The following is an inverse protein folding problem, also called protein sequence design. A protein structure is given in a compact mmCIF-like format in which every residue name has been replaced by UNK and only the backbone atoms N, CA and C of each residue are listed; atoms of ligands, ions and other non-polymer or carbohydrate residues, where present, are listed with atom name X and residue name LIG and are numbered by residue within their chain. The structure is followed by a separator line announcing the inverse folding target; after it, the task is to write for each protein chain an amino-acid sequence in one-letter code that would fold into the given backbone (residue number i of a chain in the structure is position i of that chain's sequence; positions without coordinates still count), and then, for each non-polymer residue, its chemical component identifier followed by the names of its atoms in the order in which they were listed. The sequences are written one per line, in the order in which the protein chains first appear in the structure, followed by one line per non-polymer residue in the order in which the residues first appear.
data_IF_568584358670
#
_entry.id   IF_568584358670
#
_cell.length_a   1.000
_cell.length_b   1.000
_cell.length_c   1.000
_cell.angle_alpha   90.00
_cell.angle_beta   90.00
_cell.angle_gamma   90.00
#
_symmetry.space_group_name_H-M   'P 1'
#
loop_
_entity.id
_entity.type
_entity.pdbx_description
1 polymer ?
#
# COMPACT_ATOMS: atom_id res chain seq x y z
N UNK A 1 -29.47 -1.90 62.57
CA UNK A 1 -30.48 -2.70 61.59
C UNK A 1 -30.70 -1.54 60.36
N UNK A 2 -30.02 -0.87 59.82
CA UNK A 2 -29.96 -0.25 58.46
C UNK A 2 -29.82 -0.07 57.49
N UNK A 3 -28.72 -1.12 57.08
CA UNK A 3 -27.82 -1.38 55.59
C UNK A 3 -27.90 -2.51 55.08
N UNK A 4 -28.87 -3.39 55.38
CA UNK A 4 -28.82 -4.50 54.69
C UNK A 4 -30.21 -4.16 53.62
N UNK A 5 -31.35 -3.05 53.74
CA UNK A 5 -32.56 -2.95 53.11
C UNK A 5 -32.02 -2.02 51.73
N UNK A 6 -30.91 -1.63 51.75
CA UNK A 6 -30.57 -0.86 49.91
C UNK A 6 -30.22 -1.25 48.96
N UNK A 7 -29.13 -2.42 49.21
CA UNK A 7 -28.71 -3.32 48.06
C UNK A 7 -29.23 -4.25 47.79
N UNK A 8 -30.48 -4.86 49.00
CA UNK A 8 -31.31 -5.73 48.29
C UNK A 8 -32.72 -5.35 47.76
N UNK A 9 -33.32 -4.31 47.86
CA UNK A 9 -34.13 -3.51 46.64
C UNK A 9 -33.91 -2.67 45.44
N UNK A 10 -32.32 -2.68 45.93
CA UNK A 10 -31.38 -2.60 43.65
C UNK A 10 -31.24 -3.74 43.20
N UNK A 11 -30.69 -4.78 43.54
CA UNK A 11 -30.63 -5.87 43.14
C UNK A 11 -32.04 -6.82 42.98
N UNK A 12 -33.22 -6.22 43.70
CA UNK A 12 -34.76 -7.03 43.05
C UNK A 12 -34.74 -5.74 42.25
N UNK A 13 -34.83 -4.65 42.07
CA UNK A 13 -35.29 -3.42 41.42
C UNK A 13 -34.06 -3.82 39.81
N UNK A 14 -33.01 -4.19 40.06
CA UNK A 14 -31.84 -4.67 38.71
C UNK A 14 -32.57 -6.06 38.44
N UNK A 15 -32.84 -6.87 39.02
CA UNK A 15 -32.82 -8.43 38.45
C UNK A 15 -34.36 -8.52 38.92
N UNK A 16 -35.49 -7.81 38.67
CA UNK A 16 -36.72 -7.76 38.00
C UNK A 16 -37.07 -8.28 37.12
N UNK A 17 -37.66 -9.64 36.55
CA UNK A 17 -37.90 -10.02 35.43
C UNK A 17 -39.01 -9.50 34.92
N UNK A 18 -39.00 -8.11 34.38
CA UNK A 18 -39.83 -7.92 33.17
C UNK A 18 -40.36 -8.87 32.30
N UNK A 19 -40.66 -9.69 31.87
CA UNK A 19 -41.33 -11.15 31.49
C UNK A 19 -41.22 -10.97 29.99
N UNK A 20 -41.25 -9.79 29.84
CA UNK A 20 -41.30 -9.31 28.30
C UNK A 20 -40.39 -8.79 27.98
N UNK A 21 -39.45 -8.14 28.60
CA UNK A 21 -38.35 -7.30 27.91
C UNK A 21 -36.94 -8.07 27.03
N UNK A 22 -37.12 -9.47 27.22
CA UNK A 22 -36.18 -10.03 26.45
C UNK A 22 -36.30 -9.96 24.83
N UNK A 23 -38.01 -9.72 24.66
CA UNK A 23 -38.59 -10.21 23.31
C UNK A 23 -37.89 -8.56 23.23
N UNK A 24 -38.47 -7.14 23.57
CA UNK A 24 -38.82 -6.06 23.18
C UNK A 24 -37.41 -5.73 23.08
N UNK A 25 -36.40 -6.27 23.64
CA UNK A 25 -35.04 -5.63 23.63
C UNK A 25 -34.28 -6.66 22.34
N UNK A 26 -34.33 -7.91 21.77
CA UNK A 26 -34.34 -8.26 20.53
C UNK A 26 -35.18 -7.50 19.58
N UNK A 27 -36.20 -7.20 19.56
CA UNK A 27 -36.65 -6.51 18.67
C UNK A 27 -36.93 -5.36 18.56
N UNK A 28 -35.75 -4.62 19.22
CA UNK A 28 -35.55 -3.32 18.97
C UNK A 28 -33.73 -3.11 18.68
N UNK A 29 -33.20 -4.43 18.27
CA UNK A 29 -31.39 -4.08 17.64
C UNK A 29 -32.34 -4.35 16.34
N UNK A 30 -32.35 -2.79 16.09
CA UNK A 30 -32.19 -2.47 14.37
C UNK A 30 -30.72 -2.81 13.63
N UNK A 31 -30.94 -3.88 13.00
CA UNK A 31 -29.59 -4.14 12.22
C UNK A 31 -29.34 -3.21 11.66
N UNK A 32 -28.49 -2.45 12.19
CA UNK A 32 -27.60 -1.07 11.31
C UNK A 32 -26.61 -1.88 10.37
N UNK A 33 -26.70 -1.39 8.89
CA UNK A 33 -26.12 -2.51 7.94
C UNK A 33 -24.72 -1.70 7.95
N UNK A 34 -23.52 -1.81 8.72
CA UNK A 34 -22.28 -1.37 8.41
C UNK A 34 -21.84 -1.45 7.13
N UNK A 35 -20.83 -0.42 6.94
CA UNK A 35 -20.14 -0.88 5.55
C UNK A 35 -19.18 -1.74 5.49
N UNK A 36 -18.48 -2.38 5.01
CA UNK A 36 -17.01 -2.38 4.82
C UNK A 36 -15.94 -1.38 4.48
N UNK A 37 -14.85 -1.98 5.17
CA UNK A 37 -13.45 -1.87 4.80
C UNK A 37 -13.02 -3.15 4.04
N UNK A 38 -12.34 -3.50 3.17
CA UNK A 38 -11.73 -4.53 2.28
C UNK A 38 -10.55 -3.40 1.76
N UNK A 39 -9.53 -4.39 1.26
CA UNK A 39 -7.68 -4.74 1.80
C UNK A 39 -7.74 -4.91 0.40
N UNK A 40 -6.63 -3.65 -0.21
CA UNK A 40 -5.30 -5.02 -1.94
C UNK A 40 -4.56 -4.51 -1.08
N UNK A 41 -3.58 -5.65 -1.37
CA UNK A 41 -2.06 -5.96 -1.09
C UNK A 41 -1.29 -6.56 -2.00
N UNK A 42 0.14 -6.22 -1.85
CA UNK A 42 1.03 -7.19 -2.30
C UNK A 42 1.43 -7.86 -1.40
N UNK A 43 1.72 -8.96 -2.01
CA UNK A 43 2.11 -10.32 -1.01
C UNK A 43 3.66 -10.78 -1.40
N UNK A 44 4.48 -9.77 -2.26
CA UNK A 44 5.98 -10.26 -2.48
C UNK A 44 6.35 -8.86 -1.98
N UNK A 45 7.82 -8.39 -2.80
CA UNK A 45 8.30 -7.26 -2.80
C UNK A 45 7.59 -6.08 -2.92
N UNK A 46 7.05 -6.00 -3.28
CA UNK A 46 6.05 -4.46 -4.50
C UNK A 46 5.75 -4.91 -6.03
N UNK A 47 5.11 -3.95 -6.47
CA UNK A 47 5.33 -4.06 -8.40
C UNK A 47 4.17 -4.88 -8.89
N UNK A 48 3.53 -5.93 -7.47
CA UNK A 48 2.44 -6.83 -8.15
C UNK A 48 1.04 -6.86 -9.48
N UNK A 49 1.02 -5.02 -9.29
CA UNK A 49 0.05 -4.91 -10.01
C UNK A 49 -1.55 -4.23 -9.65
N UNK A 50 -0.97 -4.30 -8.22
CA UNK A 50 -2.16 -3.85 -7.40
C UNK A 50 -2.98 -2.33 -7.65
N UNK A 51 -2.44 -1.59 -8.76
CA UNK A 51 -3.54 -0.67 -9.17
C UNK A 51 -4.18 -1.14 -10.35
N UNK A 52 -3.88 -1.87 -11.21
CA UNK A 52 -5.02 -3.02 -12.21
C UNK A 52 -6.07 -3.63 -11.40
N UNK A 53 -5.68 -3.94 -10.42
CA UNK A 53 -7.13 -4.57 -9.29
C UNK A 53 -7.91 -4.09 -9.17
N UNK A 54 -7.02 -2.65 -8.43
CA UNK A 54 -7.94 -1.45 -7.48
C UNK A 54 -8.98 -1.02 -8.57
N UNK A 55 -8.64 -0.50 -9.94
CA UNK A 55 -9.48 -0.20 -10.77
C UNK A 55 -10.63 -1.08 -11.24
N UNK A 56 -10.03 -2.53 -11.52
CA UNK A 56 -10.84 -3.59 -11.93
C UNK A 56 -12.33 -3.05 -10.62
N UNK A 57 -11.76 -3.17 -9.31
CA UNK A 57 -13.01 -3.42 -8.08
C UNK A 57 -13.50 -2.15 -7.73
N UNK A 58 -13.26 -1.00 -8.22
CA UNK A 58 -13.57 0.41 -7.50
C UNK A 58 -14.57 0.63 -7.84
N UNK A 59 -15.24 0.47 -8.92
CA UNK A 59 -16.65 0.89 -9.27
C UNK A 59 -17.87 0.08 -8.11
N UNK A 60 -17.30 -0.92 -7.16
CA UNK A 60 -18.00 -1.63 -6.06
C UNK A 60 -17.91 -0.93 -4.95
N UNK A 61 -16.97 0.67 -4.85
CA UNK A 61 -17.06 1.04 -3.67
C UNK A 61 -17.37 2.38 -3.58
N UNK A 62 -17.60 2.87 -2.73
CA UNK A 62 -17.99 4.59 -2.38
C UNK A 62 -16.56 5.33 -2.03
N UNK A 63 -15.53 4.48 -1.69
CA UNK A 63 -14.62 5.16 -1.21
C UNK A 63 -13.23 4.56 -1.79
N UNK A 64 -12.26 5.22 -1.96
CA UNK A 64 -10.33 4.42 -1.96
C UNK A 64 -9.65 4.91 -1.56
N UNK A 65 -8.89 4.26 -0.33
CA UNK A 65 -7.97 4.74 0.75
C UNK A 65 -6.87 4.14 0.34
N UNK A 66 -5.70 5.07 0.38
CA UNK A 66 -4.47 4.77 0.55
C UNK A 66 -4.13 5.31 2.16
N UNK A 67 -3.98 4.32 2.84
CA UNK A 67 -3.82 3.63 4.18
C UNK A 67 -2.07 3.47 4.70
N UNK A 68 -0.94 3.87 3.94
CA UNK A 68 0.59 4.02 4.22
C UNK A 68 1.19 4.37 2.78
N UNK A 69 2.68 4.89 3.22
CA UNK A 69 3.55 4.75 2.06
C UNK A 69 3.28 6.33 2.03
N UNK A 70 4.02 6.60 0.63
CA UNK A 70 3.89 7.52 0.34
C UNK A 70 4.19 7.60 -1.42
N UNK A 71 4.92 9.26 -1.77
CA UNK A 71 5.13 9.13 -3.54
C UNK A 71 6.34 7.94 -3.87
N UNK A 72 6.21 7.18 -3.17
CA UNK A 72 7.70 5.96 -3.31
C UNK A 72 6.71 4.49 -4.02
N UNK A 73 5.91 4.14 -4.20
CA UNK A 73 5.03 3.54 -5.02
C UNK A 73 4.21 3.81 -6.32
N UNK A 74 4.87 3.30 -7.53
CA UNK A 74 3.94 4.63 -8.94
C UNK A 74 2.91 2.88 -9.11
N UNK A 75 1.94 3.81 -9.24
CA UNK A 75 0.80 3.09 -9.83
C UNK A 75 0.52 3.08 -11.19
N UNK A 76 1.55 1.98 -12.11
CA UNK A 76 1.10 2.47 -13.39
C UNK A 76 -0.38 2.38 -13.64
N UNK A 77 -1.23 3.10 -14.62
CA UNK A 77 -2.67 2.92 -15.06
C UNK A 77 -2.60 3.03 -16.28
N UNK A 78 -3.52 2.37 -17.38
CA UNK A 78 -3.62 2.91 -18.59
C UNK A 78 -5.17 2.35 -18.59
N UNK A 79 -5.91 3.72 -18.99
CA UNK A 79 -7.04 3.89 -19.49
C UNK A 79 -7.64 4.58 -21.08
N UNK A 80 -8.49 3.90 -21.70
CA UNK A 80 -8.87 4.76 -22.76
C UNK A 80 -7.62 4.65 -23.65
N UNK A 81 -6.66 3.55 -23.59
CA UNK A 81 -5.40 3.90 -24.27
C UNK A 81 -4.29 4.85 -23.44
N UNK A 82 -4.91 5.38 -23.15
CA UNK A 82 -3.73 6.28 -22.26
C UNK A 82 -2.70 5.59 -21.28
N UNK A 83 -1.78 5.76 -20.98
CA UNK A 83 -0.60 5.19 -19.69
C UNK A 83 -0.48 6.31 -19.13
N UNK A 84 -0.22 6.38 -17.75
CA UNK A 84 -0.10 7.51 -16.46
C UNK A 84 0.31 6.54 -15.59
N UNK A 85 1.40 6.98 -14.49
CA UNK A 85 1.70 6.69 -13.30
C UNK A 85 1.44 7.96 -12.42
N UNK A 86 0.18 7.19 -11.64
CA UNK A 86 0.22 8.32 -9.67
C UNK A 86 0.82 7.36 -8.64
N UNK A 87 1.40 8.44 -7.91
CA UNK A 87 2.17 7.90 -6.80
C UNK A 87 1.87 8.53 -5.18
N UNK A 88 0.82 9.37 -5.24
CA UNK A 88 0.50 9.12 -4.40
C UNK A 88 -1.10 9.31 -3.80
N UNK A 89 -1.70 9.82 -5.18
CA UNK A 89 -3.11 10.13 -5.81
C UNK A 89 -3.62 8.17 -5.29
N UNK A 90 -5.04 7.89 -5.13
CA UNK A 90 -5.38 6.27 -4.93
C UNK A 90 -5.53 5.92 -6.72
N UNK A 91 -5.19 4.99 -7.10
CA UNK A 91 -5.69 4.58 -8.46
C UNK A 91 -7.25 5.00 -8.47
N UNK A 92 -7.79 4.71 -7.74
CA UNK A 92 -9.19 5.13 -7.82
C UNK A 92 -9.86 6.60 -8.66
N UNK A 93 -8.68 7.23 -9.05
CA UNK A 93 -8.84 8.46 -9.74
C UNK A 93 -9.46 8.73 -10.98
N UNK A 94 -9.52 7.88 -11.28
CA UNK A 94 -10.55 7.72 -12.83
C UNK A 94 -12.14 7.08 -12.54
N UNK A 95 -12.40 6.94 -11.62
CA UNK A 95 -14.07 6.92 -11.21
C UNK A 95 -14.67 7.77 -10.69
N UNK A 96 -15.30 8.50 -11.65
CA UNK A 96 -15.71 9.81 -11.19
C UNK A 96 -16.72 9.66 -9.70
N UNK A 97 -17.51 8.74 -9.65
CA UNK A 97 -18.56 8.16 -8.32
C UNK A 97 -17.66 8.34 -6.95
N UNK A 98 -16.52 7.85 -7.08
CA UNK A 98 -15.50 7.06 -5.78
C UNK A 98 -14.77 8.50 -5.01
N UNK A 99 -14.89 8.87 -3.83
CA UNK A 99 -14.36 9.46 -3.14
C UNK A 99 -12.82 8.76 -2.55
N UNK A 100 -11.75 9.81 -3.03
CA UNK A 100 -10.29 9.40 -2.51
C UNK A 100 -10.29 9.96 -1.36
N UNK A 101 -9.11 9.31 -0.56
CA UNK A 101 -8.64 9.21 0.64
C UNK A 101 -6.95 9.22 0.53
N UNK A 102 -6.36 9.67 1.10
CA UNK A 102 -4.80 9.94 1.84
C UNK A 102 -5.22 9.65 3.53
N UNK A 103 -4.52 8.32 3.92
CA UNK A 103 -5.17 8.30 5.27
C UNK A 103 -3.87 8.72 6.58
N UNK A 104 -4.22 8.56 7.52
CA UNK A 104 -3.10 8.74 8.86
C UNK A 104 -1.88 8.18 8.69
N UNK A 105 -1.65 6.76 7.90
CA UNK A 105 -0.54 6.33 7.76
C UNK A 105 0.28 6.59 6.60
N UNK A 106 -0.45 7.84 5.72
CA UNK A 106 -0.07 8.20 5.19
C UNK A 106 1.51 9.05 5.32
N UNK A 107 2.83 9.52 4.31
CA UNK A 107 3.58 10.52 4.25
C UNK A 107 3.20 11.22 2.84
N UNK A 108 3.11 12.62 2.96
CA UNK A 108 2.33 13.37 1.90
C UNK A 108 3.46 14.16 1.50
N UNK A 109 3.67 14.31 0.12
CA UNK A 109 4.64 15.10 -0.64
C UNK A 109 4.03 15.90 -1.55
N UNK A 110 3.63 17.52 -1.19
CA UNK A 110 2.41 18.26 -2.09
C UNK A 110 3.64 18.22 -3.64
N UNK A 111 4.80 18.08 -3.60
CA UNK A 111 5.48 18.19 -5.51
C UNK A 111 4.55 17.01 -5.85
N UNK A 112 4.31 15.88 -5.21
CA UNK A 112 4.02 14.61 -5.78
C UNK A 112 2.40 14.58 -5.61
N UNK A 113 1.88 15.12 -5.01
CA UNK A 113 0.14 15.44 -5.59
C UNK A 113 -0.16 16.36 -6.37
N UNK A 114 0.81 17.60 -6.44
CA UNK A 114 0.77 18.15 -7.39
C UNK A 114 0.93 17.46 -9.00
N UNK A 115 2.03 16.50 -9.33
CA UNK A 115 2.30 16.08 -10.60
C UNK A 115 1.35 15.05 -10.47
N UNK A 116 0.58 13.79 -9.29
CA UNK A 116 -0.40 13.54 -10.00
C UNK A 116 -1.86 13.91 -10.18
N UNK A 117 -1.83 15.10 -9.97
CA UNK A 117 -2.89 16.24 -10.51
C UNK A 117 -2.96 16.29 -12.18
N UNK A 118 -1.97 16.71 -11.96
CA UNK A 118 -1.67 17.17 -13.48
C UNK A 118 -1.38 15.96 -14.68
N UNK A 119 -0.52 14.73 -13.93
CA UNK A 119 -0.96 13.81 -14.73
C UNK A 119 -2.64 12.98 -14.62
N UNK A 120 -3.02 13.00 -13.59
CA UNK A 120 -5.07 12.46 -13.91
C UNK A 120 -5.98 13.29 -14.54
N UNK A 121 -5.24 14.83 -14.80
CA UNK A 121 -6.01 15.48 -15.38
C UNK A 121 -5.71 15.53 -16.93
N UNK A 122 -4.43 15.66 -17.32
CA UNK A 122 -3.74 14.94 -19.00
C UNK A 122 -4.59 13.74 -19.12
N UNK A 123 -5.15 12.84 -18.73
CA UNK A 123 -5.51 11.59 -18.75
C UNK A 123 -7.15 11.55 -18.81
N UNK A 124 -7.44 12.77 -18.85
CA UNK A 124 -9.16 13.45 -18.77
C UNK A 124 -9.72 12.81 -17.43
N UNK A 125 -9.17 12.79 -16.44
CA UNK A 125 -9.43 12.42 -14.69
C UNK A 125 -9.73 13.64 -14.05
N UNK A 126 -11.02 13.97 -13.15
CA UNK A 126 -11.10 14.75 -12.32
C UNK A 126 -11.30 14.69 -11.02
N UNK A 127 -10.41 15.16 -9.87
CA UNK A 127 -10.44 14.43 -8.71
C UNK A 127 -10.95 16.01 -7.77
N UNK A 128 -11.56 17.19 -8.24
CA UNK A 128 -12.32 18.02 -7.67
C UNK A 128 -13.54 17.67 -6.90
N UNK A 129 -13.75 18.32 -5.61
CA UNK A 129 -14.45 18.07 -4.69
C UNK A 129 -14.73 16.25 -4.26
N UNK A 130 -13.50 15.30 -4.28
CA UNK A 130 -13.72 14.01 -3.86
C UNK A 130 -12.63 13.17 -3.41
N UNK A 131 -10.87 14.39 -3.87
CA UNK A 131 -9.83 13.78 -2.94
C UNK A 131 -9.96 14.59 -1.69
N UNK A 132 -9.75 13.93 -0.37
CA UNK A 132 -9.57 14.16 0.96
C UNK A 132 -8.24 13.55 1.73
N UNK A 133 -8.09 14.43 2.60
CA UNK A 133 -6.55 13.82 3.39
C UNK A 133 -6.82 13.74 4.58
N UNK A 134 -6.60 12.81 5.24
CA UNK A 134 -6.38 12.93 6.76
C UNK A 134 -5.76 14.18 7.18
N UNK A 135 -6.38 14.86 8.31
CA UNK A 135 -5.49 16.15 8.88
C UNK A 135 -4.13 15.46 9.52
N UNK A 136 -4.29 14.28 10.00
CA UNK A 136 -2.48 13.11 10.53
C UNK A 136 -2.17 13.01 9.59
N UNK A 137 -2.12 12.87 8.27
CA UNK A 137 -1.11 12.52 7.39
C UNK A 137 -0.05 13.20 7.94
N UNK A 138 0.93 12.80 7.62
CA UNK A 138 2.69 13.27 7.74
C UNK A 138 2.86 13.75 6.23
N UNK A 139 3.61 15.03 6.66
CA UNK A 139 4.53 15.79 5.62
C UNK A 139 5.65 15.39 5.33
N UNK A 140 5.94 15.44 4.36
CA UNK A 140 7.42 14.92 3.81
C UNK A 140 7.97 16.30 3.48
N UNK A 141 8.98 16.57 3.84
CA UNK A 141 9.25 18.14 4.37
C UNK A 141 11.15 18.19 3.20
N UNK A 142 11.26 19.37 2.61
CA UNK A 142 12.61 18.95 1.96
C UNK A 142 13.73 19.15 2.93
N UNK A 143 13.63 19.27 3.81
CA UNK A 143 14.68 18.71 4.90
C UNK A 143 14.78 16.91 4.90
N UNK A 144 13.91 16.28 4.79
CA UNK A 144 13.49 14.70 4.69
C UNK A 144 14.43 14.69 3.76
N UNK A 145 14.14 15.13 2.13
CA UNK A 145 14.77 14.89 0.67
C UNK A 145 15.98 14.58 1.18
N UNK A 146 16.82 15.70 1.59
CA UNK A 146 18.25 15.94 1.80
C UNK A 146 18.58 14.97 2.92
N UNK A 147 17.65 14.80 3.98
CA UNK A 147 18.15 14.24 5.31
C UNK A 147 18.60 12.13 4.57
N UNK A 148 17.29 11.72 3.79
CA UNK A 148 17.46 10.93 3.14
C UNK A 148 18.45 10.53 2.31
N UNK A 149 18.83 11.30 1.19
CA UNK A 149 20.19 11.17 0.15
C UNK A 149 21.27 11.45 1.16
N UNK A 150 21.47 11.99 2.24
CA UNK A 150 22.79 12.39 3.04
C UNK A 150 23.14 10.62 3.91
N UNK A 151 21.73 10.11 4.39
CA UNK A 151 22.00 8.82 4.58
C UNK A 151 22.47 7.56 4.04
N UNK A 152 21.66 7.26 2.86
CA UNK A 152 22.20 6.81 1.64
C UNK A 152 23.57 7.12 1.48
N UNK A 153 23.61 8.28 0.93
CA UNK A 153 25.44 8.61 0.63
C UNK A 153 26.70 8.09 1.84
N UNK A 154 26.45 8.05 2.84
CA UNK A 154 27.13 7.62 3.93
C UNK A 154 26.78 6.68 3.99
N UNK A 155 25.90 5.59 4.06
CA UNK A 155 26.31 4.20 4.39
C UNK A 155 26.91 3.65 2.97
N UNK A 156 26.94 3.83 1.91
CA UNK A 156 27.86 3.71 0.71
C UNK A 156 27.71 1.90 0.53
N UNK A 157 28.44 1.55 0.35
CA UNK A 157 28.12 -0.15 0.24
C UNK A 157 26.90 -0.69 0.88
N UNK A 158 26.69 -0.04 2.17
CA UNK A 158 25.52 -0.82 3.14
C UNK A 158 23.91 0.37 2.52
N UNK A 159 24.06 0.85 1.48
CA UNK A 159 23.03 1.65 1.02
C UNK A 159 21.64 0.56 1.21
N UNK A 160 20.52 0.82 1.57
CA UNK A 160 19.36 0.15 0.90
C UNK A 160 19.02 -0.06 0.18
N UNK A 161 18.76 1.23 -0.60
CA UNK A 161 18.22 1.85 -2.09
C UNK A 161 17.04 2.37 -2.23
N UNK A 162 16.97 3.25 -1.27
CA UNK A 162 16.05 4.33 -0.68
C UNK A 162 15.67 4.82 -1.86
N UNK A 163 14.25 5.34 -1.83
CA UNK A 163 14.19 5.51 -3.37
C UNK A 163 14.18 7.54 -3.12
N UNK A 164 15.51 7.73 -2.37
CA UNK A 164 15.56 9.07 -1.79
C UNK A 164 14.16 10.61 -2.20
N UNK A 165 13.20 9.76 -1.43
CA UNK A 165 12.21 11.14 -1.11
C UNK A 165 11.99 10.91 -0.02
N UNK A 166 12.49 11.37 1.31
CA UNK A 166 12.09 11.65 2.40
C UNK A 166 11.01 10.56 3.10
N UNK A 167 11.05 9.64 2.75
CA UNK A 167 9.92 8.89 2.95
C UNK A 167 10.38 8.20 4.51
N UNK A 168 11.48 7.77 4.51
CA UNK A 168 12.01 7.49 5.62
C UNK A 168 12.36 8.48 7.13
N UNK A 169 12.97 9.34 6.81
CA UNK A 169 12.62 10.54 7.45
C UNK A 169 11.53 10.90 8.81
N UNK A 170 10.47 10.89 7.20
CA UNK A 170 9.04 11.45 7.75
C UNK A 170 8.51 10.66 8.62
N UNK A 171 8.67 9.57 8.56
CA UNK A 171 8.27 8.15 9.48
C UNK A 171 8.75 8.23 10.74
N UNK A 172 10.22 8.22 10.81
CA UNK A 172 11.11 8.46 12.03
C UNK A 172 11.07 9.42 12.61
N UNK A 173 10.30 10.59 11.95
CA UNK A 173 9.64 12.03 12.77
C UNK A 173 8.59 12.01 13.16
N UNK A 174 7.95 11.24 13.06
CA UNK A 174 6.45 11.11 12.90
C UNK A 174 6.35 9.81 14.60
N UNK A 175 7.40 8.89 14.72
CA UNK A 175 7.58 8.12 15.53
C UNK A 175 8.25 8.85 16.78
N UNK A 176 9.47 10.09 16.53
CA UNK A 176 10.03 10.55 17.22
C UNK A 176 9.40 11.45 17.90
N UNK A 177 7.90 11.72 17.56
CA UNK A 177 6.59 12.76 17.82
C UNK A 177 7.35 14.47 17.63
N UNK A 178 8.07 14.56 16.49
CA UNK A 178 8.31 16.18 16.57
C UNK A 178 7.76 16.41 14.32
N UNK A 179 7.72 15.44 13.83
CA UNK A 179 6.52 15.71 12.67
C UNK A 179 5.76 16.46 12.47
N UNK A 180 5.76 16.93 11.08
CA UNK A 180 4.39 17.88 10.95
C UNK A 180 3.19 17.19 10.09
N UNK A 181 2.28 17.39 10.30
CA UNK A 181 0.63 17.26 9.39
C UNK A 181 0.45 17.54 8.33
N UNK A 182 -0.72 17.19 7.74
CA UNK A 182 -1.04 17.55 6.54
C UNK A 182 -2.16 19.36 7.54
N UNK A 183 -2.28 18.97 8.46
CA UNK A 183 -3.57 19.21 9.61
C UNK A 183 -2.62 20.52 9.84
N UNK A 184 -1.38 20.33 10.23
CA UNK A 184 -0.57 21.75 10.82
C UNK A 184 -0.71 23.28 9.96
N UNK A 185 -0.48 22.90 8.59
CA UNK A 185 -0.10 23.84 6.94
C UNK A 185 -1.30 25.01 7.37
N UNK A 186 -2.32 24.71 7.92
CA UNK A 186 -2.94 26.17 8.10
C UNK A 186 -2.99 26.74 9.42
N UNK A 187 -2.27 26.25 10.45
CA UNK A 187 -2.45 26.71 11.58
C UNK A 187 -1.42 28.00 11.95
N UNK A 188 -1.59 29.09 12.81
CA UNK A 188 -0.95 30.39 12.52
C UNK A 188 0.65 29.79 13.07
N UNK A 189 1.19 28.79 13.37
CA UNK A 189 2.69 28.41 14.16
C UNK A 189 3.38 27.90 13.30
N UNK A 190 2.67 27.01 11.68
CA UNK A 190 3.26 26.40 11.26
C UNK A 190 4.75 26.46 10.55
N UNK A 191 5.17 27.88 9.94
CA UNK A 191 6.19 28.55 9.84
C UNK A 191 7.23 27.91 10.76
N UNK A 192 6.78 28.59 12.14
CA UNK A 192 7.65 28.38 13.03
C UNK A 192 8.29 27.01 13.44
N UNK A 193 7.60 26.15 13.13
CA UNK A 193 7.66 24.56 13.60
C UNK A 193 8.71 23.82 12.18
N UNK A 194 8.48 24.54 11.06
CA UNK A 194 8.67 23.98 10.23
C UNK A 194 10.22 24.31 10.06
N UNK A 195 9.95 25.88 10.57
CA UNK A 195 12.02 26.05 11.05
C UNK A 195 12.68 25.43 11.86
N UNK A 196 12.06 24.81 13.26
CA UNK A 196 12.61 24.82 14.09
C UNK A 196 12.80 22.92 13.57
N UNK A 197 12.28 22.56 12.57
CA UNK A 197 12.34 20.67 12.54
C UNK A 197 13.27 21.27 11.37
N UNK A 198 14.17 22.10 10.51
CA UNK A 198 14.20 22.28 9.39
C UNK A 198 16.03 22.39 10.25
N UNK A 199 16.13 23.44 11.22
CA UNK A 199 17.29 23.63 11.93
C UNK A 199 17.56 22.42 12.63
N UNK A 200 16.79 21.85 13.36
CA UNK A 200 17.12 21.01 14.36
C UNK A 200 17.73 19.24 13.12
N UNK A 201 17.41 19.18 11.91
CA UNK A 201 18.15 18.03 11.28
C UNK A 201 19.14 19.07 10.10
N UNK A 202 18.89 19.83 9.97
CA UNK A 202 20.28 20.87 9.71
C UNK A 202 21.73 20.57 10.61
N UNK A 203 21.40 20.74 11.48
CA UNK A 203 22.22 20.43 12.92
C UNK A 203 23.21 19.10 12.98
N UNK A 204 22.09 18.16 12.27
CA UNK A 204 22.21 16.92 12.95
C UNK A 204 23.17 16.02 11.64
N UNK A 205 23.06 17.12 10.34
CA UNK A 205 23.47 16.14 9.34
C UNK A 205 24.96 17.05 9.58
N UNK A 206 25.02 18.46 9.97
CA UNK A 206 26.42 19.06 10.16
C UNK A 206 27.04 18.03 11.40
N UNK A 207 27.03 17.85 12.26
CA UNK A 207 27.59 17.18 13.40
C UNK A 207 28.16 15.86 12.62
N UNK A 208 27.59 15.01 11.74
CA UNK A 208 28.13 13.96 11.18
C UNK A 208 29.03 14.37 9.69
N UNK A 209 29.49 15.63 9.83
CA UNK A 209 30.53 15.62 9.09
C UNK A 209 29.78 16.74 7.43
N UNK A 210 28.41 16.29 7.32
CA UNK A 210 27.63 16.66 6.05
C UNK A 210 27.51 18.29 6.10
N UNK A 211 28.36 18.96 6.13
CA UNK A 211 28.51 20.60 6.19
C UNK A 211 28.41 20.82 4.58
N UNK A 212 29.63 20.68 3.84
CA UNK A 212 29.61 20.95 2.70
C UNK A 212 28.54 20.51 1.77
N UNK A 213 28.11 18.92 2.43
CA UNK A 213 26.87 18.00 1.82
C UNK A 213 25.59 19.30 1.60
N UNK A 214 25.15 19.85 2.79
CA UNK A 214 24.17 21.06 3.24
C UNK A 214 24.04 21.72 2.01
N UNK A 215 25.39 22.49 1.68
CA UNK A 215 25.54 23.59 0.64
C UNK A 215 24.76 23.82 -0.70
N UNK A 216 24.93 22.40 -1.01
CA UNK A 216 24.34 21.87 -2.61
C UNK A 216 23.11 21.89 -2.63
N UNK A 217 22.38 22.74 -1.63
CA UNK A 217 20.62 22.91 -1.45
C UNK A 217 20.80 24.02 -0.73
N UNK A 218 19.44 24.52 -1.66
CA UNK A 218 19.10 26.35 -0.96
C UNK A 218 17.42 25.68 -0.47
N UNK A 219 17.97 25.38 1.02
CA UNK A 219 16.46 25.11 1.84
C UNK A 219 15.47 26.07 1.64
N UNK A 220 15.95 27.63 1.66
CA UNK A 220 14.94 28.34 1.92
C UNK A 220 14.06 28.95 0.51
N UNK A 221 14.51 28.28 -1.03
CA UNK A 221 14.23 28.00 -2.03
C UNK A 221 13.11 27.05 -1.98
N UNK A 222 13.59 25.97 -1.22
CA UNK A 222 13.15 24.69 -1.47
C UNK A 222 11.84 24.78 -0.86
N UNK A 223 11.57 25.44 0.53
CA UNK A 223 10.89 25.41 1.32
C UNK A 223 9.67 26.39 0.64
N UNK A 224 10.15 27.02 -0.17
CA UNK A 224 9.25 28.38 -0.73
C UNK A 224 8.62 27.48 -1.61
N UNK A 225 8.85 26.96 -2.56
CA UNK A 225 9.02 25.93 -3.79
C UNK A 225 7.50 25.05 -3.05
N UNK A 226 7.62 24.68 -1.67
CA UNK A 226 6.89 23.22 -1.49
C UNK A 226 6.03 23.91 -0.77
N UNK A 227 5.69 25.22 0.07
CA UNK A 227 5.02 25.60 0.42
C UNK A 227 4.19 26.06 -0.87
N UNK A 228 4.26 26.33 -1.69
CA UNK A 228 3.99 26.70 -2.82
C UNK A 228 3.27 25.47 -3.46
N UNK A 229 3.21 24.82 -3.84
CA UNK A 229 3.17 23.12 -4.39
C UNK A 229 1.91 22.69 -3.54
N UNK A 230 1.79 22.87 -1.76
CA UNK A 230 0.80 22.85 -1.26
C UNK A 230 -0.03 23.66 -1.19
N UNK A 231 0.18 24.99 -0.93
CA UNK A 231 -0.81 25.96 -1.15
C UNK A 231 -1.70 25.64 -2.66
N UNK A 232 -0.94 25.75 -3.42
CA UNK A 232 -2.09 24.99 -4.71
C UNK A 232 -2.32 23.39 -4.94
N UNK A 233 -2.11 22.50 -4.27
CA UNK A 233 -2.84 21.44 -4.52
C UNK A 233 -3.50 20.82 -3.40
N UNK A 234 -3.01 21.42 -2.41
CA UNK A 234 -4.12 20.79 -1.05
C UNK A 234 -4.75 22.06 -0.17
N UNK A 235 -5.88 22.38 -0.62
CA UNK A 235 -6.74 23.15 0.14
C UNK A 235 -6.91 22.90 1.43
N UNK A 236 -7.60 23.61 1.93
CA UNK A 236 -8.34 23.75 3.38
C UNK A 236 -9.48 22.55 3.57
N UNK A 237 -10.53 22.60 2.77
CA UNK A 237 -11.94 21.60 2.17
C UNK A 237 -11.43 20.43 2.42
N UNK A 238 -10.40 20.17 1.62
CA UNK A 238 -9.79 18.69 1.74
C UNK A 238 -9.35 17.88 2.57
N UNK A 239 -9.09 18.85 3.54
CA UNK A 239 -8.37 18.49 4.98
C UNK A 239 -9.55 17.62 6.12
N UNK A 240 -9.80 16.60 6.05
CA UNK A 240 -10.73 15.81 7.01
C UNK A 240 -10.03 15.55 8.47
N UNK A 241 -10.63 15.44 9.25
CA UNK A 241 -10.50 14.99 10.51
C UNK A 241 -10.09 13.37 10.66
N UNK A 242 -9.59 12.58 11.23
CA UNK A 242 -8.65 11.03 11.00
C UNK A 242 -9.58 10.60 11.22
N UNK A 243 -11.04 10.65 11.61
CA UNK A 243 -11.90 9.72 11.88
C UNK A 243 -12.70 9.54 10.73
N UNK A 244 -12.74 10.32 9.35
CA UNK A 244 -13.68 10.60 8.46
C UNK A 244 -13.99 8.70 7.46
N UNK A 245 -12.94 8.07 7.50
CA UNK A 245 -13.43 6.62 7.20
C UNK A 245 -14.07 5.69 8.17
N UNK A 246 -13.95 5.91 9.43
CA UNK A 246 -14.42 5.58 10.41
C UNK A 246 -16.36 6.08 9.97
N UNK A 247 -16.57 7.10 10.24
CA UNK A 247 -17.83 7.76 9.90
C UNK A 247 -18.60 7.39 8.65
N UNK A 248 -17.96 7.52 7.49
CA UNK A 248 -18.23 6.65 6.17
C UNK A 248 -18.64 4.92 6.59
N UNK A 249 -18.04 4.30 6.77
CA UNK A 249 -18.26 2.79 7.19
C UNK A 249 -19.45 3.13 8.20
N UNK A 250 -19.90 3.76 9.78
CA UNK A 250 -20.65 3.94 10.09
C UNK A 250 -22.12 4.53 9.44
N UNK A 251 -22.07 4.57 8.16
CA UNK A 251 -23.38 5.40 7.28
C UNK A 251 -23.07 4.14 6.21
N UNK A 252 -22.90 3.12 6.16
CA UNK A 252 -23.29 1.77 5.33
C UNK A 252 -22.31 2.02 4.20
N UNK A 253 -21.03 2.94 3.87
CA UNK A 253 -20.46 3.49 3.14
C UNK A 253 -19.37 2.00 2.98
N UNK A 254 -18.67 1.92 1.28
CA UNK A 254 -18.03 0.51 1.87
C UNK A 254 -16.65 1.20 1.15
N UNK A 255 -15.52 1.02 1.77
CA UNK A 255 -14.32 1.42 1.20
C UNK A 255 -13.24 0.50 1.01
N UNK A 256 -12.34 0.89 -0.03
CA UNK A 256 -11.39 -0.11 -0.33
C UNK A 256 -10.26 0.50 -0.15
N UNK A 257 -9.18 -0.08 0.62
CA UNK A 257 -8.29 0.22 0.85
C UNK A 257 -7.31 -0.71 0.30
N UNK A 258 -6.47 1.22 -0.83
CA UNK A 258 -5.11 0.34 -1.19
C UNK A 258 -3.78 0.67 -0.91
N UNK A 259 -3.22 -0.65 -0.91
CA UNK A 259 -1.67 -0.68 0.14
C UNK A 259 -0.95 -0.72 -1.09
N UNK A 260 0.22 0.06 -0.68
CA UNK A 260 1.71 0.45 -1.42
C UNK A 260 2.53 -0.73 -1.36
N UNK A 261 3.60 -0.61 -1.69
CA UNK A 261 4.62 -1.80 -1.94
C UNK A 261 4.02 -3.28 -1.86
N UNK A 262 5.13 -4.05 -1.16
CA UNK A 262 4.64 -5.73 -1.03
C UNK A 262 4.63 -6.02 0.61
N UNK A 263 3.63 -7.09 0.88
CA UNK A 263 4.36 -7.44 2.58
C UNK A 263 5.47 -7.89 3.18
N UNK A 264 6.25 -8.51 2.18
CA UNK A 264 7.65 -8.95 2.38
C UNK A 264 8.36 -7.14 2.13
N UNK A 265 8.07 -6.30 2.42
CA UNK A 265 8.68 -5.05 2.73
C UNK A 265 7.81 -4.23 3.57
N UNK A 266 7.21 -4.97 4.57
CA UNK A 266 6.71 -4.48 5.42
C UNK A 266 7.80 -4.14 6.90
N UNK A 267 7.41 -2.76 7.29
CA UNK A 267 8.72 -3.09 8.70
C UNK A 267 9.23 -3.76 10.11
N UNK A 268 8.18 -5.00 9.84
CA UNK A 268 7.91 -5.84 11.01
C UNK A 268 8.17 -7.22 10.33
N UNK A 269 7.73 -7.66 9.60
CA UNK A 269 7.20 -9.05 8.80
C UNK A 269 8.33 -9.17 7.59
N UNK A 270 8.37 -7.79 6.78
CA UNK A 270 9.55 -8.07 5.67
C UNK A 270 11.28 -8.35 6.15
N UNK A 271 12.06 -8.94 5.44
CA UNK A 271 13.57 -8.69 5.30
C UNK A 271 13.88 -7.36 5.81
N UNK A 272 14.15 -7.38 6.97
CA UNK A 272 14.67 -6.07 7.82
C UNK A 272 16.44 -6.35 7.73
N UNK A 273 16.81 -5.12 7.42
CA UNK A 273 16.74 -4.07 7.63
C UNK A 273 16.26 -3.17 5.79
N UNK A 274 16.11 -4.29 4.81
CA UNK A 274 15.45 -3.71 3.60
C UNK A 274 14.37 -3.85 3.45
N UNK A 275 13.35 -3.05 3.73
CA UNK A 275 12.45 -2.60 4.57
C UNK A 275 11.91 -1.09 3.56
N UNK A 276 10.64 -1.02 3.81
CA UNK A 276 9.93 0.36 3.60
C UNK A 276 9.73 0.12 5.19
N UNK A 277 9.55 1.84 5.76
CA UNK A 277 9.34 2.32 7.19
C UNK A 277 8.44 2.80 7.11
N UNK A 278 6.92 1.79 6.70
CA UNK A 278 5.54 1.23 6.85
C UNK A 278 5.07 0.15 7.15
N UNK A 279 3.78 -0.10 7.70
CA UNK A 279 3.36 -0.96 7.79
C UNK A 279 2.45 -1.36 6.42
N UNK A 280 2.76 -2.62 5.53
CA UNK A 280 2.51 -2.83 4.14
C UNK A 280 1.42 -3.94 4.60
N UNK A 281 0.60 -4.11 5.87
CA UNK A 281 -0.12 -5.40 5.99
C UNK A 281 -1.52 -4.73 6.39
N UNK A 282 -2.22 -5.77 6.37
CA UNK A 282 -4.07 -5.84 6.48
C UNK A 282 -3.99 -4.52 8.18
N UNK A 283 -3.41 -4.83 8.98
CA UNK A 283 -3.30 -4.19 10.14
C UNK A 283 -3.16 -3.02 9.99
N UNK A 284 -1.81 -2.29 8.65
CA UNK A 284 -2.07 -1.39 8.90
C UNK A 284 -2.62 -0.64 8.34
N UNK A 285 -3.42 -1.00 7.40
CA UNK A 285 -5.34 -0.68 6.55
C UNK A 285 -5.33 -0.30 7.65
N UNK A 286 -6.15 -1.16 8.98
CA UNK A 286 -6.81 -0.20 10.58
C UNK A 286 -6.25 0.99 10.98
N UNK A 287 -5.20 0.92 11.23
CA UNK A 287 -3.90 2.02 11.79
C UNK A 287 -4.05 3.08 11.18
N UNK A 288 -3.73 2.81 9.74
CA UNK A 288 -3.66 4.25 8.94
C UNK A 288 -4.70 4.26 8.30
N UNK A 289 -5.60 4.01 8.61
CA UNK A 289 -7.39 4.51 8.14
C UNK A 289 -7.95 5.20 9.77
N UNK A 290 -7.35 4.71 10.69
CA UNK A 290 -7.89 5.09 12.11
C UNK A 290 -9.59 3.85 12.21
N UNK A 291 -9.18 2.42 11.71
CA UNK A 291 -10.49 1.87 11.43
C UNK A 291 -10.15 0.92 12.53
N UNK A 292 -11.38 0.51 13.53
CA UNK A 292 -11.97 -1.19 14.10
C UNK A 292 -11.42 -2.18 13.00
N UNK A 293 -10.41 -3.27 13.52
CA UNK A 293 -10.00 -4.45 12.61
C UNK A 293 -11.82 -5.01 12.25
N UNK A 294 -12.71 -5.10 13.07
CA UNK A 294 -14.17 -5.25 13.05
C UNK A 294 -14.64 -5.20 11.56
N UNK A 295 -14.35 -4.21 11.16
CA UNK A 295 -15.02 -3.50 9.91
C UNK A 295 -13.95 -4.50 8.67
N UNK A 296 -13.06 -5.05 8.82
CA UNK A 296 -12.17 -5.57 7.55
C UNK A 296 -12.72 -6.80 7.36
N UNK A 297 -13.68 -6.76 5.86
CA UNK A 297 -14.20 -7.81 5.70
C UNK A 297 -13.58 -8.86 4.27
N UNK A 298 -13.13 -8.51 3.26
CA UNK A 298 -12.41 -9.02 2.17
C UNK A 298 -10.81 -8.33 2.34
N UNK A 299 -9.77 -9.18 2.03
CA UNK A 299 -8.51 -9.44 1.89
C UNK A 299 -8.07 -9.55 0.63
N UNK A 300 -7.75 -8.76 -0.38
CA UNK A 300 -7.57 -9.12 -1.84
C UNK A 300 -5.97 -9.05 -1.57
N UNK A 301 -5.49 -10.41 -1.79
CA UNK A 301 -3.48 -10.77 -1.74
C UNK A 301 -3.49 -10.65 -3.54
N UNK A 302 -2.43 -9.96 -4.05
CA UNK A 302 -1.85 -9.67 -5.08
C UNK A 302 -0.95 -10.15 -5.19
N UNK A 303 -0.18 -11.33 -6.21
CA UNK A 303 0.95 -11.60 -6.15
C UNK A 303 1.08 -11.67 -8.16
N UNK A 304 2.65 -11.87 -8.20
CA UNK A 304 3.33 -11.92 -9.74
C UNK A 304 3.30 -13.60 -10.29
N UNK A 305 3.24 -13.75 -10.92
CA UNK A 305 3.64 -15.28 -11.48
C UNK A 305 5.02 -15.35 -11.18
N UNK A 306 5.94 -14.61 -11.42
CA UNK A 306 6.99 -14.89 -11.34
C UNK A 306 7.51 -13.49 -9.82
N UNK A 307 8.56 -13.46 -9.37
CA UNK A 307 8.82 -12.36 -8.25
C UNK A 307 9.70 -11.09 -8.49
N UNK A 308 9.82 -10.02 -8.05
CA UNK A 308 10.80 -9.19 -8.53
C UNK A 308 11.27 -8.18 -7.17
N UNK A 309 12.06 -7.71 -7.45
CA UNK A 309 12.57 -7.05 -6.06
C UNK A 309 13.33 -6.08 -6.61
N UNK A 310 13.27 -4.74 -5.99
CA UNK A 310 14.09 -3.31 -6.14
C UNK A 310 14.42 -2.90 -4.53
N UNK A 311 15.84 -2.88 -5.31
CA UNK A 311 16.82 -2.39 -4.08
C UNK A 311 17.61 -3.51 -3.77
N UNK A 312 18.22 -3.30 -2.83
CA UNK A 312 19.37 -4.14 -1.93
C UNK A 312 18.50 -5.39 -0.87
N UNK A 313 19.19 -6.33 -0.53
CA UNK A 313 18.46 -7.60 0.83
C UNK A 313 18.56 -8.85 0.05
N UNK A 314 18.16 -9.69 0.82
CA UNK A 314 17.94 -11.19 0.48
C UNK A 314 16.87 -11.32 -0.92
N UNK A 315 17.07 -12.42 -1.67
CA UNK A 315 16.16 -12.44 -2.79
C UNK A 315 16.02 -13.80 -3.15
N UNK A 316 15.36 -15.05 -2.25
CA UNK A 316 15.13 -16.11 -2.22
C UNK A 316 14.65 -16.37 -3.64
N UNK A 317 15.51 -17.65 -4.38
CA UNK A 317 14.46 -17.75 -5.99
C UNK A 317 14.93 -16.54 -6.62
N UNK A 318 16.34 -15.62 -6.47
CA UNK A 318 16.81 -14.83 -7.33
C UNK A 318 17.57 -15.93 -8.83
N UNK A 319 17.24 -14.93 -10.10
CA UNK A 319 18.03 -15.84 -11.09
C UNK A 319 19.14 -14.94 -11.43
N UNK A 320 20.35 -15.83 -10.71
CA UNK A 320 22.05 -15.12 -10.93
C UNK A 320 22.65 -15.11 -12.36
N UNK A 321 21.85 -16.29 -13.26
CA UNK A 321 22.10 -16.60 -15.10
C UNK A 321 21.75 -14.90 -15.09
N UNK A 322 22.57 -13.80 -16.30
CA UNK A 322 22.83 -12.58 -16.65
C UNK A 322 21.53 -12.77 -17.59
N UNK A 323 22.06 -13.52 -18.45
CA UNK A 323 21.04 -13.68 -19.59
C UNK A 323 19.52 -13.69 -19.41
N UNK A 324 19.21 -14.68 -18.40
CA UNK A 324 17.77 -15.40 -17.75
C UNK A 324 16.97 -14.14 -17.36
N UNK A 325 18.05 -13.64 -16.49
CA UNK A 325 17.35 -12.45 -15.69
C UNK A 325 17.05 -10.73 -16.48
N UNK A 326 17.82 -11.03 -17.38
CA UNK A 326 17.59 -10.08 -18.37
C UNK A 326 16.71 -10.07 -19.19
N UNK A 327 16.29 -11.13 -19.97
CA UNK A 327 14.93 -11.92 -20.58
C UNK A 327 13.63 -11.67 -19.86
N UNK A 328 14.07 -12.39 -18.49
CA UNK A 328 12.75 -11.69 -17.73
C UNK A 328 12.30 -10.59 -17.45
N UNK A 329 13.45 -9.54 -17.28
CA UNK A 329 13.10 -8.40 -17.11
C UNK A 329 12.46 -7.33 -18.27
N UNK A 330 13.02 -8.26 -19.40
CA UNK A 330 12.83 -6.94 -20.80
C UNK A 330 11.25 -7.39 -20.99
N UNK A 331 10.82 -8.83 -21.25
CA UNK A 331 9.81 -9.52 -20.92
C UNK A 331 8.43 -8.89 -20.29
N UNK A 332 8.98 -9.08 -18.87
CA UNK A 332 7.68 -8.25 -17.89
C UNK A 332 8.27 -6.93 -17.66
N UNK A 333 9.05 -6.19 -18.64
CA UNK A 333 9.31 -4.61 -18.72
C UNK A 333 9.63 -4.45 -17.05
N UNK A 334 10.10 -4.76 -16.45
CA UNK A 334 10.61 -4.94 -15.04
C UNK A 334 11.74 -3.84 -14.60
N UNK A 335 11.38 -2.70 -15.01
CA UNK A 335 11.70 -1.22 -14.63
C UNK A 335 11.04 -0.33 -13.84
N UNK A 336 11.66 0.19 -12.70
CA UNK A 336 10.79 0.58 -11.70
C UNK A 336 9.74 2.06 -12.46
N UNK A 337 8.47 2.20 -12.29
CA UNK A 337 8.31 2.96 -13.08
C UNK A 337 7.85 4.51 -12.71
N UNK A 338 8.79 4.89 -11.56
CA UNK A 338 8.72 6.00 -11.07
C UNK A 338 10.57 6.31 -11.07
N UNK A 339 11.52 5.41 -10.91
CA UNK A 339 12.86 5.65 -10.88
C UNK A 339 13.49 5.08 -12.25
N UNK A 340 13.22 4.39 -12.88
CA UNK A 340 13.70 3.72 -13.92
C UNK A 340 14.70 2.27 -13.64
N UNK A 341 14.50 2.30 -12.06
CA UNK A 341 15.91 1.10 -11.98
C UNK A 341 15.45 0.03 -12.40
N UNK A 342 16.42 -0.91 -12.77
CA UNK A 342 15.93 -2.51 -13.32
C UNK A 342 15.77 -3.07 -12.04
N UNK A 343 14.91 -3.74 -11.96
CA UNK A 343 14.39 -4.84 -10.94
C UNK A 343 15.52 -6.26 -10.87
N UNK A 344 15.29 -6.48 -9.58
CA UNK A 344 16.30 -8.33 -9.65
C UNK A 344 14.99 -8.93 -9.80
N UNK A 345 15.26 -10.00 -10.80
CA UNK A 345 14.31 -10.66 -11.04
C UNK A 345 14.12 -12.20 -10.46
N UNK A 346 13.29 -12.84 -10.28
CA UNK A 346 13.31 -14.79 -9.72
C UNK A 346 12.29 -14.77 -9.86
N UNK A 347 12.17 -16.34 -8.65
CA UNK A 347 10.74 -17.12 -9.00
C UNK A 347 10.20 -17.06 -7.88
N UNK A 348 8.96 -17.31 -8.05
CA UNK A 348 7.58 -16.97 -6.66
C UNK A 348 7.98 -18.23 -5.61
N UNK A 349 8.44 -17.45 -4.12
CA UNK A 349 8.49 -18.30 -3.20
C UNK A 349 7.37 -18.78 -2.77
N UNK A 350 6.62 -19.73 -2.47
CA UNK A 350 5.25 -20.11 -2.25
C UNK A 350 5.43 -19.80 -0.91
N UNK A 351 6.66 -20.19 -0.02
CA UNK A 351 6.35 -20.13 1.58
C UNK A 351 6.08 -18.91 1.90
N UNK A 352 6.66 -18.01 1.31
CA UNK A 352 6.66 -16.75 1.73
C UNK A 352 5.31 -16.36 1.10
N UNK A 353 5.00 -16.53 0.24
CA UNK A 353 3.45 -15.81 -0.39
C UNK A 353 2.85 -16.63 0.84
N UNK A 354 2.31 -17.71 1.27
CA UNK A 354 1.74 -18.66 1.89
C UNK A 354 1.86 -18.04 3.50
N UNK A 355 2.76 -17.38 3.97
CA UNK A 355 3.19 -16.94 4.89
C UNK A 355 2.29 -15.14 4.68
N UNK A 356 2.92 -14.48 3.94
CA UNK A 356 2.28 -13.04 3.36
C UNK A 356 0.26 -13.28 3.71
N UNK A 357 -0.29 -14.68 3.33
CA UNK A 357 -1.57 -14.93 3.02
C UNK A 357 -1.94 -15.00 4.21
N UNK A 358 -1.15 -15.87 5.22
CA UNK A 358 -1.89 -15.90 6.76
C UNK A 358 -1.68 -15.01 7.65
N UNK A 359 -1.12 -13.98 7.53
CA UNK A 359 0.11 -12.88 8.31
C UNK A 359 -1.67 -11.40 7.82
N UNK A 360 -1.95 -12.17 6.48
CA UNK A 360 -3.10 -10.49 6.15
C UNK A 360 -4.04 -11.30 6.03
N UNK A 361 -4.78 -12.24 6.02
CA UNK A 361 -6.08 -13.30 6.50
C UNK A 361 -6.53 -12.95 4.54
N UNK A 362 -5.84 -13.14 4.06
CA UNK A 362 -6.54 -13.16 2.41
C UNK A 362 -7.19 -14.06 1.61
N UNK A 363 -8.30 -13.26 1.85
CA UNK A 363 -9.59 -14.57 1.03
C UNK A 363 -9.90 -14.17 -0.13
N UNK A 364 -8.90 -13.79 -0.98
CA UNK A 364 -9.26 -13.40 -2.23
C UNK A 364 -7.44 -13.27 -3.14
N UNK A 365 -7.18 -14.07 -3.68
CA UNK A 365 -5.84 -14.49 -4.13
C UNK A 365 -6.26 -13.77 -5.72
N UNK A 366 -5.13 -12.78 -6.22
CA UNK A 366 -4.79 -12.42 -7.74
C UNK A 366 -3.52 -12.75 -7.93
N UNK A 367 -3.02 -13.69 -9.70
CA UNK A 367 -2.05 -13.69 -10.26
C UNK A 367 -1.96 -12.96 -11.02
N UNK A 368 -0.70 -12.21 -11.29
CA UNK A 368 -0.45 -11.21 -12.15
C UNK A 368 0.81 -11.54 -13.13
N UNK A 369 0.22 -11.14 -14.66
CA UNK A 369 1.68 -11.37 -15.64
C UNK A 369 1.90 -12.70 -15.77
N UNK A 370 1.15 -13.23 -16.16
CA UNK A 370 0.67 -15.02 -16.25
C UNK A 370 1.75 -15.19 -17.83
N UNK A 371 0.92 -14.33 -18.75
CA UNK A 371 1.50 -13.80 -19.71
C UNK A 371 2.92 -13.47 -20.26
N UNK A 372 3.77 -13.14 -19.42
CA UNK A 372 5.11 -13.27 -19.26
C UNK A 372 5.92 -14.47 -19.08
N UNK A 373 5.31 -15.30 -18.66
CA UNK A 373 5.62 -17.30 -18.55
C UNK A 373 5.11 -17.48 -19.81
N UNK A 374 4.48 -17.15 -20.77
CA UNK A 374 3.42 -18.02 -21.52
C UNK A 374 4.17 -18.29 -23.18
N UNK A 375 5.88 -18.28 -23.20
CA UNK A 375 6.68 -18.11 -24.60
C UNK A 375 7.35 -19.78 -24.72
N UNK A 376 7.75 -20.80 -25.44
CA UNK A 376 8.71 -21.52 -25.52
C UNK A 376 9.65 -21.49 -25.43
N UNK A 377 10.58 -20.17 -25.45
CA UNK A 377 11.53 -19.79 -25.12
C UNK A 377 11.77 -19.51 -23.71
N UNK A 378 10.87 -19.63 -23.22
CA UNK A 378 10.92 -19.81 -21.12
C UNK A 378 12.15 -20.39 -20.79
N UNK A 379 13.15 -20.23 -20.89
CA UNK A 379 14.37 -21.23 -20.23
C UNK A 379 14.14 -21.39 -19.06
N UNK A 380 13.22 -22.72 -18.96
CA UNK A 380 13.16 -24.23 -17.96
C UNK A 380 14.85 -23.93 -16.92
N UNK A 381 14.62 -23.79 -15.92
CA UNK A 381 15.46 -24.12 -15.10
C UNK A 381 16.12 -25.26 -14.63
N UNK A 382 17.23 -25.46 -15.47
CA UNK A 382 18.17 -26.82 -15.43
C UNK A 382 18.81 -26.35 -14.48
N UNK A 383 18.37 -26.69 -12.87
CA UNK A 383 19.93 -26.43 -12.03
C UNK A 383 19.67 -25.83 -10.59
N UNK A 384 18.41 -26.12 -10.60
CA UNK A 384 18.39 -25.73 -8.89
C UNK A 384 17.16 -26.53 -7.97
N UNK A 385 17.25 -27.42 -7.55
CA UNK A 385 16.22 -28.43 -7.14
C UNK A 385 15.49 -28.83 -6.48
N UNK A 386 15.16 -27.87 -6.02
CA UNK A 386 13.89 -28.05 -4.76
C UNK A 386 13.28 -26.50 -5.08
N UNK A 387 13.07 -26.09 -6.39
CA UNK A 387 11.40 -25.03 -7.00
C UNK A 387 10.46 -25.40 -7.35
N UNK A 388 8.95 -25.41 -6.61
CA UNK A 388 8.36 -25.73 -7.01
C UNK A 388 7.39 -25.71 -8.75
N UNK A 389 8.23 -24.67 -8.88
CA UNK A 389 8.58 -24.81 -10.62
C UNK A 389 8.96 -24.86 -11.55
N UNK A 390 10.11 -25.67 -11.05
CA UNK A 390 11.04 -26.06 -11.92
C UNK A 390 10.74 -27.24 -12.85
N UNK A 391 8.91 -27.77 -13.15
CA UNK A 391 8.57 -28.53 -14.30
C UNK A 391 7.32 -27.96 -14.99
N UNK A 392 7.36 -26.55 -14.93
CA UNK A 392 6.55 -25.86 -15.82
C UNK A 392 6.61 -25.89 -17.40
N UNK A 393 5.96 -26.96 -17.84
CA UNK A 393 5.84 -27.70 -18.87
C UNK A 393 4.85 -26.50 -20.03
N UNK A 394 4.35 -26.58 -21.10
CA UNK A 394 3.31 -25.60 -21.59
C UNK A 394 2.60 -26.48 -22.64
N UNK A 395 1.53 -26.10 -22.59
CA UNK A 395 0.49 -26.89 -23.49
C UNK A 395 1.09 -26.59 -24.95
N UNK A 396 0.51 -27.05 -25.93
CA UNK A 396 0.24 -26.74 -27.11
C UNK A 396 -0.64 -25.45 -27.76
N UNK A 397 -1.35 -24.57 -26.72
CA UNK A 397 -2.20 -23.20 -26.54
C UNK A 397 -0.70 -22.53 -25.72
N UNK A 398 0.37 -22.44 -25.24
CA UNK A 398 1.49 -22.10 -24.50
C UNK A 398 0.79 -21.91 -23.35
N UNK A 399 -0.09 -22.49 -22.39
CA UNK A 399 -0.32 -22.45 -20.99
C UNK A 399 0.36 -22.95 -20.15
N UNK A 400 0.77 -22.54 -18.98
CA UNK A 400 1.96 -23.30 -18.01
C UNK A 400 0.86 -24.38 -17.79
N UNK A 401 1.80 -25.54 -17.40
CA UNK A 401 1.51 -26.61 -17.32
C UNK A 401 2.71 -27.50 -16.21
N UNK A 402 2.70 -27.71 -14.93
CA UNK A 402 2.70 -27.73 -14.07
C UNK A 402 2.59 -29.11 -13.36
N UNK A 403 3.60 -29.97 -13.84
CA UNK A 403 3.29 -31.58 -13.31
C UNK A 403 2.03 -32.27 -13.97
N UNK A 404 1.33 -31.95 -15.10
CA UNK A 404 0.49 -32.25 -16.28
C UNK A 404 -0.69 -31.42 -15.79
N UNK A 405 -0.83 -30.24 -14.85
CA UNK A 405 -1.82 -29.43 -14.43
C UNK A 405 -1.66 -28.02 -15.74
N UNK A 406 -2.45 -27.74 -15.54
CA UNK A 406 -2.53 -26.22 -15.61
C UNK A 406 -1.90 -25.50 -14.55
N UNK A 407 -1.43 -24.33 -14.94
CA UNK A 407 -0.62 -23.46 -13.56
C UNK A 407 -2.29 -23.19 -12.48
N UNK A 408 -3.20 -22.50 -13.05
CA UNK A 408 -4.19 -22.46 -12.21
C UNK A 408 -4.97 -23.73 -11.14
N UNK A 409 -5.06 -24.60 -11.73
CA UNK A 409 -5.40 -26.02 -11.21
C UNK A 409 -4.53 -26.42 -9.67
N UNK A 410 -2.98 -26.01 -10.90
CA UNK A 410 -2.02 -26.22 -9.47
C UNK A 410 -2.17 -25.15 -7.97
N UNK A 411 -2.16 -23.73 -8.49
CA UNK A 411 -2.25 -23.26 -7.64
C UNK A 411 -3.50 -22.96 -6.41
N UNK A 412 -4.60 -23.83 -7.35
CA UNK A 412 -6.13 -24.21 -6.52
C UNK A 412 -5.71 -24.62 -5.53
N UNK A 413 -4.90 -26.23 -5.80
CA UNK A 413 -5.17 -27.67 -5.13
C UNK A 413 -3.93 -26.90 -4.37
N UNK A 414 -2.88 -26.39 -4.74
CA UNK A 414 -1.76 -25.77 -3.12
C UNK A 414 -2.59 -24.65 -2.39
N UNK A 415 -3.73 -23.83 -2.26
CA UNK A 415 -4.48 -23.01 -1.85
C UNK A 415 -5.26 -24.31 -1.25
N UNK A 416 -5.77 -25.26 -0.98
CA UNK A 416 -6.99 -26.02 -1.31
C UNK A 416 -6.09 -26.84 0.10
N UNK A 417 -4.94 -26.88 -0.15
CA UNK A 417 -3.80 -28.02 0.89
C UNK A 417 -3.37 -27.27 2.23
N UNK A 418 -2.81 -25.97 1.86
CA UNK A 418 -1.92 -25.27 2.46
C UNK A 418 -2.88 -23.65 3.50
N UNK A 419 -4.15 -23.45 2.82
CA UNK A 419 -4.48 -22.23 2.92
C UNK A 419 -6.15 -22.34 2.44
N UNK A 420 -6.98 -23.45 2.67
CA UNK A 420 -8.28 -23.34 2.06
C UNK A 420 -9.37 -22.21 2.25
N UNK A 421 -9.05 -21.31 3.07
CA UNK A 421 -9.97 -20.52 3.20
C UNK A 421 -10.04 -18.91 2.01
N UNK A 422 -8.92 -18.95 1.47
CA UNK A 422 -8.23 -18.19 0.36
C UNK A 422 -8.80 -18.69 -1.35
N UNK A 423 -9.32 -17.97 -1.31
CA UNK A 423 -9.40 -18.70 -2.96
C UNK A 423 -8.98 -17.70 -3.91
N UNK A 424 -8.61 -18.48 -5.50
CA UNK A 424 -7.85 -17.84 -6.11
C UNK A 424 -9.29 -17.48 -7.23
N UNK A 425 -9.09 -15.92 -7.42
CA UNK A 425 -10.11 -15.10 -7.98
C UNK A 425 -10.21 -15.09 -9.39
N UNK A 426 -8.62 -14.60 -9.47
CA UNK A 426 -8.30 -14.44 -11.34
C UNK A 426 -7.04 -14.13 -11.19
N UNK A 427 -6.80 -14.52 -12.90
CA UNK A 427 -5.44 -14.37 -13.59
C UNK A 427 -5.15 -13.27 -14.65
N UNK A 428 -4.10 -12.52 -13.79
CA UNK A 428 -3.84 -11.45 -15.05
C UNK A 428 -3.24 -12.07 -16.19
N UNK A 429 -3.38 -11.94 -17.52
CA UNK A 429 -3.25 -12.33 -18.66
C UNK A 429 -2.37 -11.37 -19.86
N UNK A 430 -2.78 -9.96 -19.31
CA UNK A 430 -2.15 -8.80 -19.91
C UNK A 430 -2.30 -7.86 -18.86
N UNK A 431 -1.42 -6.32 -19.41
CA UNK A 431 -1.16 -5.24 -18.96
C UNK A 431 -2.99 -4.45 -18.60
N UNK A 432 -4.17 -4.81 -19.60
CA UNK A 432 -5.23 -4.13 -19.67
C UNK A 432 -5.84 -4.53 -18.51
N UNK A 433 -6.75 -3.44 -18.07
CA UNK A 433 -7.84 -3.93 -17.31
C UNK A 433 -8.71 -5.02 -17.61
N UNK A 434 -8.70 -5.65 -19.08
CA UNK A 434 -9.81 -6.41 -19.13
C UNK A 434 -8.92 -7.95 -19.55
N UNK A 435 -7.41 -7.98 -19.83
CA UNK A 435 -6.90 -9.12 -19.24
C UNK A 435 -6.76 -9.80 -18.05
N UNK A 436 -8.38 -10.08 -17.34
CA UNK A 436 -7.90 -10.71 -15.86
C UNK A 436 -9.35 -11.91 -16.81
N UNK A 437 -8.47 -13.16 -16.46
CA UNK A 437 -9.43 -14.52 -16.63
C UNK A 437 -9.50 -14.33 -14.89
N UNK A 438 -11.37 -14.89 -14.76
CA UNK A 438 -11.86 -15.31 -13.22
C UNK A 438 -11.80 -16.21 -13.41
N UNK A 439 -11.18 -16.92 -12.24
CA UNK A 439 -11.47 -18.52 -11.80
C UNK A 439 -13.01 -19.14 -11.56
#
# INVERSE_FOLDING_TARGET
MKKKNYLDRLWTWLCSPSSNAHNEVLDSVEVVRLGSLDVVLGLQWGDEGKGKIVDVLTPKYDTVARFQGGPNAGHSLEINGMSGVVNQIPSGAFNPGVVLFIGNGCVVDPHAVRKDLDTISSMGGDVSGRLFFSERAKLILPIHIILDKFSEKQKGKDAIGSTLRGITPAYQDHCGRVGLHVGDFYKKDFTQKLTKITNFHKEMIRLQGGGEFLENFDLDELNGSWMSAFSLSITKDMIVSYDYILRKLRQGKNVLAEGAQGSLLDIEIGDYPYVTSSHTTTAGACVGLSVPPTYVRRVYGIIKAYATRVGEGPFPGEILNIEKAEYLREKGHEYGATTGRKRRVGFTHLDLVLQAIRINGVTDLFINKLDVLSDENFPLLEGDSDHPFEKIKFDKNGVPNIYGKTFISFMQEWLKENNPETNLVGVGTSPSRDGIFYC
#
